data_IF_545369798837
#
_entry.id   IF_545369798837
#
_cell.length_a   1.000
_cell.length_b   1.000
_cell.length_c   1.000
_cell.angle_alpha   90.00
_cell.angle_beta   90.00
_cell.angle_gamma   90.00
#
_symmetry.space_group_name_H-M   'P 1'
#
loop_
_entity.id
_entity.type
_entity.pdbx_description
1 polymer ?
#
# COMPACT_ATOMS: atom_id res chain seq x y z
N UNK A 1 3.33 30.05 8.81
CA UNK A 1 3.23 29.34 9.69
C UNK A 1 3.25 27.82 9.26
N UNK A 2 2.07 27.45 8.92
CA UNK A 2 1.70 25.89 8.12
C UNK A 2 2.18 25.97 7.22
N UNK A 3 1.56 27.39 6.10
CA UNK A 3 2.33 27.44 4.49
C UNK A 3 3.78 27.33 4.52
N UNK A 4 4.37 27.62 5.43
CA UNK A 4 5.80 27.74 4.90
C UNK A 4 6.52 26.24 5.04
N UNK A 5 6.02 25.67 6.22
CA UNK A 5 6.28 24.27 6.11
C UNK A 5 5.92 23.32 4.99
N UNK A 6 4.88 23.65 4.58
CA UNK A 6 4.40 22.82 3.42
C UNK A 6 5.57 23.32 2.10
N UNK A 7 5.97 24.78 2.20
CA UNK A 7 6.63 24.76 0.49
C UNK A 7 8.01 24.43 1.44
N UNK A 8 8.59 24.15 2.43
CA UNK A 8 10.00 23.43 2.69
C UNK A 8 9.64 21.88 2.25
N UNK A 9 8.40 21.10 2.55
CA UNK A 9 8.48 19.77 2.22
C UNK A 9 8.12 19.82 0.89
N UNK A 10 7.62 20.61 -0.19
CA UNK A 10 7.50 20.80 -1.49
C UNK A 10 8.67 20.12 -1.88
N UNK A 11 9.53 21.56 -1.91
CA UNK A 11 10.96 21.23 -2.29
C UNK A 11 12.06 20.15 -1.80
N UNK A 12 11.60 19.44 -0.82
CA UNK A 12 12.25 18.48 -0.41
C UNK A 12 11.24 17.15 -0.02
N UNK A 13 11.10 16.39 -1.36
CA UNK A 13 10.78 15.21 -1.22
C UNK A 13 11.23 13.98 -1.28
N UNK A 14 12.42 13.68 -0.27
CA UNK A 14 13.07 12.62 0.51
C UNK A 14 12.36 13.24 2.09
N UNK A 15 12.40 14.27 2.37
CA UNK A 15 11.95 14.64 3.42
C UNK A 15 10.53 14.53 3.75
N UNK A 16 9.77 14.68 2.29
CA UNK A 16 8.53 14.45 2.77
C UNK A 16 8.01 12.83 2.97
N UNK A 17 8.67 12.50 1.94
CA UNK A 17 8.87 10.57 1.97
C UNK A 17 9.40 10.16 3.27
N UNK A 18 10.33 10.47 4.37
CA UNK A 18 10.68 10.00 5.25
C UNK A 18 9.68 10.62 6.46
N UNK A 19 8.79 11.65 6.27
CA UNK A 19 8.18 12.14 7.66
C UNK A 19 6.73 11.40 6.77
N UNK A 20 6.68 11.00 5.90
CA UNK A 20 5.10 10.37 5.49
C UNK A 20 5.43 9.13 6.06
N UNK A 21 6.18 8.34 5.45
CA UNK A 21 6.60 6.87 6.18
C UNK A 21 6.85 6.97 7.42
N UNK A 22 7.85 7.45 7.81
CA UNK A 22 7.77 7.56 9.46
C UNK A 22 6.96 7.88 10.35
N UNK A 23 6.00 8.61 10.02
CA UNK A 23 4.60 9.24 11.08
C UNK A 23 3.46 8.28 10.31
N UNK A 24 2.99 7.62 9.10
CA UNK A 24 2.43 6.87 8.86
C UNK A 24 2.54 5.46 9.66
N UNK A 25 3.88 4.64 9.66
CA UNK A 25 4.19 3.52 10.06
C UNK A 25 4.23 3.82 11.41
N UNK A 26 4.67 5.20 12.20
CA UNK A 26 4.35 4.69 13.85
C UNK A 26 2.64 5.00 14.15
N UNK A 27 1.83 5.56 13.28
CA UNK A 27 0.32 5.92 13.75
C UNK A 27 0.06 4.03 12.74
N UNK A 28 0.32 3.82 12.23
CA UNK A 28 0.25 1.98 12.03
C UNK A 28 0.27 1.19 12.46
N UNK A 29 1.01 1.73 13.81
CA UNK A 29 1.54 0.64 14.81
C UNK A 29 1.10 0.64 16.09
N UNK A 30 -0.25 1.89 16.09
CA UNK A 30 -1.34 2.36 17.40
C UNK A 30 -2.01 0.81 16.85
N UNK A 31 -2.25 0.27 17.98
CA UNK A 31 -3.38 -0.99 18.01
C UNK A 31 -4.64 -0.40 18.89
N UNK A 32 -5.95 -0.94 18.47
CA UNK A 32 -7.39 -0.30 18.22
C UNK A 32 -8.19 -1.64 18.47
N UNK A 33 -8.13 -1.98 19.59
CA UNK A 33 -9.23 -3.16 20.23
C UNK A 33 -8.24 -4.34 19.54
N UNK A 34 -6.99 -5.11 19.34
CA UNK A 34 -6.10 -5.71 18.76
C UNK A 34 -5.71 -5.49 17.62
N UNK A 35 -6.37 -4.73 16.59
CA UNK A 35 -5.96 -4.37 14.95
C UNK A 35 -5.16 -3.28 14.89
N UNK A 36 -4.14 -3.29 14.11
CA UNK A 36 -3.29 -2.25 13.70
C UNK A 36 -3.70 -1.69 12.16
N UNK A 37 -2.98 -0.57 11.94
CA UNK A 37 -3.22 0.10 10.60
C UNK A 37 -2.83 -0.89 9.81
N UNK A 38 -0.85 -0.82 9.89
CA UNK A 38 0.01 -1.38 9.67
C UNK A 38 0.35 -0.40 8.65
N UNK A 39 1.39 -0.69 7.39
CA UNK A 39 1.25 -0.09 5.68
C UNK A 39 -0.06 0.80 5.56
N UNK A 40 -1.05 0.28 5.64
CA UNK A 40 -2.53 0.90 5.17
C UNK A 40 -2.04 2.50 5.99
N UNK A 41 -2.10 2.88 7.25
CA UNK A 41 -1.60 3.92 7.39
C UNK A 41 -0.93 4.87 6.97
N UNK A 42 0.31 4.57 6.48
CA UNK A 42 1.03 5.27 5.73
C UNK A 42 0.33 5.53 4.33
N UNK A 43 -0.58 4.92 4.02
CA UNK A 43 -1.28 5.47 2.86
C UNK A 43 -1.93 6.48 2.61
N UNK A 44 -3.02 6.37 3.89
CA UNK A 44 -4.06 6.93 4.19
C UNK A 44 -3.56 8.76 4.85
N UNK A 45 -2.33 8.48 5.53
CA UNK A 45 -1.33 9.58 5.85
C UNK A 45 -0.97 10.17 4.51
N UNK A 46 -0.49 9.72 3.75
CA UNK A 46 -0.36 10.39 2.20
C UNK A 46 -1.27 10.53 1.65
N UNK A 47 -2.83 10.36 1.34
CA UNK A 47 -3.93 10.85 1.53
C UNK A 47 -4.55 12.08 1.49
N UNK A 48 -3.88 12.11 3.41
CA UNK A 48 -4.72 13.35 3.82
C UNK A 48 -3.62 14.36 3.72
N UNK A 49 -2.22 13.90 3.54
CA UNK A 49 -0.85 14.93 2.97
C UNK A 49 -1.29 15.62 2.08
N UNK A 50 -1.56 14.85 1.06
CA UNK A 50 -1.81 15.72 -0.54
C UNK A 50 -3.45 16.28 -0.20
N UNK A 51 -4.26 15.94 0.16
CA UNK A 51 -5.59 17.02 0.71
C UNK A 51 -5.63 18.27 1.03
N UNK A 52 -4.60 17.84 2.20
CA UNK A 52 -4.00 19.58 2.80
C UNK A 52 -3.16 20.12 2.13
N UNK A 53 -2.48 19.57 1.10
CA UNK A 53 -1.56 20.20 0.17
C UNK A 53 -2.35 20.94 -0.65
N UNK A 54 -3.26 20.32 -1.44
CA UNK A 54 -4.11 21.10 -2.64
C UNK A 54 -4.98 22.20 -1.67
N UNK A 55 -5.49 21.90 -0.71
CA UNK A 55 -6.49 22.92 0.27
C UNK A 55 -6.08 24.53 0.37
N UNK A 56 -4.52 24.00 0.51
CA UNK A 56 -3.66 25.19 0.55
C UNK A 56 -2.82 26.10 -0.53
N UNK A 57 -2.76 25.21 -1.69
CA UNK A 57 -2.41 26.05 -2.64
C UNK A 57 -1.05 25.06 -2.94
N UNK A 58 -0.54 24.29 -1.63
CA UNK A 58 0.74 23.82 -2.04
C UNK A 58 1.45 22.20 -2.41
N UNK A 59 0.92 22.07 -3.77
CA UNK A 59 1.45 20.53 -4.29
C UNK A 59 2.74 19.82 -3.64
N UNK A 60 1.92 18.95 -3.04
CA UNK A 60 2.88 17.50 -1.88
C UNK A 60 2.95 16.59 -3.51
N UNK A 61 3.60 16.66 -4.62
CA UNK A 61 3.86 15.18 -4.75
C UNK A 61 5.00 14.86 -4.64
N UNK A 62 4.93 13.05 -4.49
CA UNK A 62 5.77 12.40 -4.76
C UNK A 62 6.20 12.13 -5.84
N UNK A 63 8.13 12.32 -6.18
CA UNK A 63 8.17 11.93 -7.62
C UNK A 63 7.77 10.55 -7.91
N UNK A 64 7.60 10.42 -9.21
CA UNK A 64 6.88 9.54 -10.41
C UNK A 64 7.81 8.17 -9.99
N UNK A 65 9.27 8.48 -10.17
CA UNK A 65 10.34 7.41 -10.19
C UNK A 65 9.68 6.44 -8.81
N UNK A 66 9.82 7.15 -7.78
CA UNK A 66 9.67 7.20 -6.23
C UNK A 66 8.63 6.05 -5.95
N UNK A 67 7.05 6.60 -6.89
CA UNK A 67 5.78 5.78 -7.09
C UNK A 67 5.66 4.56 -7.85
N UNK A 68 6.72 4.82 -8.99
CA UNK A 68 6.74 3.62 -9.30
C UNK A 68 7.40 2.24 -8.94
N UNK A 69 8.67 2.56 -8.39
CA UNK A 69 9.63 2.03 -7.00
C UNK A 69 9.00 1.31 -6.28
N UNK A 70 7.87 2.29 -5.45
CA UNK A 70 7.20 1.99 -4.32
C UNK A 70 6.32 0.60 -4.86
N UNK A 71 5.73 0.98 -5.97
CA UNK A 71 4.77 -0.01 -6.31
C UNK A 71 5.27 -1.65 -7.47
N UNK A 72 6.36 -1.40 -7.41
CA UNK A 72 7.40 -2.63 -8.08
C UNK A 72 7.78 -3.52 -7.39
N UNK A 73 8.05 -2.89 -6.00
CA UNK A 73 8.85 -3.67 -4.70
C UNK A 73 7.32 -4.27 -3.91
N UNK A 74 6.39 -3.05 -3.71
CA UNK A 74 4.82 -3.42 -3.24
C UNK A 74 4.31 -4.86 -4.27
N UNK A 75 4.79 -5.22 -5.51
CA UNK A 75 4.21 -6.20 -6.37
C UNK A 75 5.00 -7.37 -6.37
N UNK A 76 6.17 -6.85 -5.86
CA UNK A 76 6.90 -8.22 -5.81
C UNK A 76 7.34 -8.97 -4.89
N UNK A 77 6.67 -8.22 -3.28
CA UNK A 77 6.85 -8.59 -1.96
C UNK A 77 5.24 -9.17 -2.02
N UNK A 78 4.27 -8.92 -2.65
CA UNK A 78 3.08 -9.84 -2.93
C UNK A 78 3.24 -11.07 -3.46
N UNK A 79 4.20 -11.03 -4.90
CA UNK A 79 4.36 -12.04 -5.51
C UNK A 79 5.25 -13.01 -4.90
N UNK A 80 6.75 -12.62 -3.92
CA UNK A 80 7.08 -13.35 -3.37
C UNK A 80 5.96 -14.17 -1.96
N UNK A 81 5.17 -14.08 -1.22
CA UNK A 81 4.81 -13.89 -0.09
C UNK A 81 3.20 -14.63 -0.54
N UNK A 82 2.22 -14.03 -2.21
CA UNK A 82 1.50 -15.04 -2.29
C UNK A 82 1.55 -16.33 -3.14
N UNK A 83 2.80 -16.44 -3.67
CA UNK A 83 3.88 -17.60 -4.79
C UNK A 83 3.13 -19.26 -4.02
N UNK A 84 3.97 -19.17 -3.15
CA UNK A 84 3.92 -21.15 -2.56
C UNK A 84 2.43 -20.97 -2.55
N UNK A 85 1.63 -20.45 -1.62
CA UNK A 85 0.69 -20.34 -1.26
C UNK A 85 -0.06 -20.37 -2.89
N UNK A 86 -0.34 -19.59 -3.35
CA UNK A 86 -1.28 -19.70 -4.97
C UNK A 86 -0.94 -21.21 -5.71
N UNK A 87 0.55 -21.36 -5.64
CA UNK A 87 0.79 -22.90 -5.96
C UNK A 87 0.28 -23.93 -5.39
N UNK A 88 0.33 -23.88 -4.07
CA UNK A 88 -0.43 -24.83 -2.89
C UNK A 88 -1.70 -24.96 -3.70
N UNK A 89 -2.57 -24.14 -3.77
CA UNK A 89 -3.62 -23.68 -3.78
C UNK A 89 -4.06 -24.24 -4.90
N UNK A 90 -3.67 -24.13 -6.67
CA UNK A 90 -3.95 -24.67 -7.94
C UNK A 90 -3.42 -25.85 -7.64
N UNK A 91 -2.65 -26.93 -6.86
CA UNK A 91 -2.67 -27.74 -6.60
C UNK A 91 -3.65 -28.56 -5.96
N UNK A 92 -4.36 -28.35 -5.01
CA UNK A 92 -5.23 -28.58 -4.10
C UNK A 92 -6.38 -28.56 -4.93
N UNK A 93 -6.90 -27.06 -5.23
CA UNK A 93 -8.17 -26.86 -6.53
C UNK A 93 -8.16 -28.13 -7.69
N UNK A 94 -7.39 -28.64 -8.03
CA UNK A 94 -7.36 -29.07 -9.00
C UNK A 94 -8.22 -30.75 -9.17
N UNK A 95 -8.60 -31.17 -8.11
CA UNK A 95 -9.00 -32.37 -7.24
C UNK A 95 -10.39 -32.22 -7.11
N UNK A 96 -10.98 -30.91 -6.42
CA UNK A 96 -12.04 -30.58 -6.63
C UNK A 96 -12.86 -29.79 -7.68
N UNK A 97 -11.60 -29.32 -8.39
CA UNK A 97 -12.40 -28.43 -9.74
C UNK A 97 -12.38 -29.80 -10.84
N UNK A 98 -11.77 -30.80 -11.37
CA UNK A 98 -12.13 -31.88 -11.92
C UNK A 98 -13.41 -32.41 -11.43
N UNK A 99 -13.96 -32.58 -10.84
CA UNK A 99 -15.15 -33.69 -9.81
C UNK A 99 -16.32 -32.58 -9.79
N UNK A 100 -16.06 -31.44 -9.94
CA UNK A 100 -16.92 -30.28 -10.16
C UNK A 100 -17.43 -30.69 -11.57
N UNK A 101 -16.24 -30.37 -12.81
CA UNK A 101 -16.15 -30.44 -13.85
C UNK A 101 -16.82 -31.52 -14.60
N UNK A 102 -16.10 -33.14 -13.95
CA UNK A 102 -17.08 -34.38 -14.24
C UNK A 102 -18.56 -34.45 -14.07
N UNK A 103 -18.76 -34.12 -12.40
CA UNK A 103 -20.36 -33.80 -12.27
C UNK A 103 -21.03 -32.80 -13.21
N UNK A 104 -20.48 -32.08 -13.50
CA UNK A 104 -21.91 -30.85 -14.74
C UNK A 104 -21.79 -31.73 -16.09
N UNK A 105 -20.82 -32.35 -16.05
CA UNK A 105 -20.92 -33.02 -17.72
C UNK A 105 -21.62 -34.38 -17.92
N UNK A 106 -21.93 -34.85 -16.29
CA UNK A 106 -22.51 -35.62 -16.19
C UNK A 106 -24.04 -36.13 -16.08
N UNK A 107 -24.69 -34.82 -15.27
CA UNK A 107 -26.05 -34.43 -14.90
C UNK A 107 -26.57 -33.89 -16.28
#
# INVERSE_FOLDING_TARGET
>A
MVTTVLEHLSENSVLTLFLLIGLGMLLGHVKVKGVSLGAAAVLFAGIGLAALGTSHGAEIEVPHEIGILGLAIFTFAIGIQSGPNFFHVLRTAAGPLSLLLVLLLAG
#
